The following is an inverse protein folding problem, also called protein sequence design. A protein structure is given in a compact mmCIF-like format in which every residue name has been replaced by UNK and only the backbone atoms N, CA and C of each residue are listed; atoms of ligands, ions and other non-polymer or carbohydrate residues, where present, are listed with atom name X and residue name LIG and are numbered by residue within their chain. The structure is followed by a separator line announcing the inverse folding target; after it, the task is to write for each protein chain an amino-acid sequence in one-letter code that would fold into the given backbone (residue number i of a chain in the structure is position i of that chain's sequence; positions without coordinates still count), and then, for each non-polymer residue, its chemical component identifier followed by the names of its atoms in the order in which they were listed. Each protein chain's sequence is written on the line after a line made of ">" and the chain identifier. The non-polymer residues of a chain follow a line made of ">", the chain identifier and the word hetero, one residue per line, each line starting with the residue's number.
data_IF_520512442438
#
_entry.id   IF_520512442438
#
_cell.length_a   1.000
_cell.length_b   1.000
_cell.length_c   1.000
_cell.angle_alpha   90.00
_cell.angle_beta   90.00
_cell.angle_gamma   90.00
#
_symmetry.space_group_name_H-M   'P 1'
#
loop_
_entity.id
_entity.type
_entity.pdbx_description
1 polymer ?
#
# COMPACT_ATOMS: atom_id res chain seq x y z
N UNK A 1 -13.89 -11.22 1.53
CA UNK A 1 -14.50 -9.68 2.05
C UNK A 1 -15.47 -9.45 0.78
N UNK A 2 -14.45 -9.19 -0.53
CA UNK A 2 -15.20 -9.39 -1.77
C UNK A 2 -16.96 -9.32 -1.94
N UNK A 3 -17.24 -10.34 -1.69
CA UNK A 3 -18.78 -10.83 -1.89
C UNK A 3 -19.47 -9.92 -1.12
N UNK A 4 -19.23 -9.04 -0.31
CA UNK A 4 -19.60 -8.15 0.27
C UNK A 4 -19.55 -6.41 -0.36
N UNK A 5 -18.95 -6.66 -1.44
CA UNK A 5 -19.21 -5.76 -1.80
C UNK A 5 -20.15 -5.05 -3.22
N UNK A 6 -20.93 -3.96 -3.14
CA UNK A 6 -21.21 -3.88 -4.58
C UNK A 6 -20.48 -4.20 -6.21
N UNK A 7 -21.19 -4.70 -6.89
CA UNK A 7 -21.08 -5.18 -8.13
C UNK A 7 -19.87 -3.72 -8.71
N UNK A 8 -20.14 -2.53 -8.60
CA UNK A 8 -19.43 -1.25 -9.05
C UNK A 8 -18.30 -1.24 -8.58
N UNK A 9 -18.07 -1.25 -7.25
CA UNK A 9 -16.97 -1.49 -6.23
C UNK A 9 -15.99 -2.62 -6.76
N UNK A 10 -16.53 -4.03 -6.94
CA UNK A 10 -15.71 -5.15 -7.33
C UNK A 10 -15.00 -5.00 -8.78
N UNK A 11 -16.26 -4.86 -9.62
CA UNK A 11 -15.37 -3.67 -10.61
C UNK A 11 -14.61 -2.72 -11.07
N UNK A 12 -13.69 -2.02 -9.94
CA UNK A 12 -13.37 -0.63 -9.83
C UNK A 12 -11.91 -1.58 -8.93
N UNK A 13 -12.32 -2.53 -7.80
CA UNK A 13 -10.97 -3.22 -7.51
C UNK A 13 -10.64 -4.18 -8.26
N UNK A 14 -11.19 -4.53 -9.15
CA UNK A 14 -10.85 -5.55 -10.42
C UNK A 14 -10.09 -4.80 -11.38
N UNK A 15 -10.31 -3.51 -12.11
CA UNK A 15 -9.53 -2.57 -12.86
C UNK A 15 -8.08 -2.11 -12.29
N UNK A 16 -8.57 -1.83 -10.77
CA UNK A 16 -6.98 -1.63 -10.21
C UNK A 16 -6.41 -2.78 -10.11
N UNK A 17 -6.54 -3.69 -10.04
CA UNK A 17 -5.67 -4.89 -10.04
C UNK A 17 -4.93 -5.80 -11.37
N UNK A 18 -6.07 -5.23 -12.49
CA UNK A 18 -5.49 -4.79 -13.56
C UNK A 18 -4.26 -4.18 -14.17
N UNK A 19 -4.43 -3.09 -13.05
CA UNK A 19 -3.62 -1.67 -13.42
C UNK A 19 -2.25 -2.05 -12.43
N UNK A 20 -2.25 -2.67 -11.39
CA UNK A 20 -1.16 -2.97 -10.62
C UNK A 20 -0.71 -4.05 -11.32
N UNK A 21 -0.92 -5.33 -11.66
CA UNK A 21 -0.17 -6.14 -12.17
C UNK A 21 0.67 -5.73 -13.93
N UNK A 22 0.06 -4.73 -14.17
CA UNK A 22 1.04 -3.82 -15.41
C UNK A 22 1.85 -3.03 -15.06
N UNK A 23 1.43 -2.50 -14.00
CA UNK A 23 2.07 -1.79 -13.46
C UNK A 23 3.87 -2.51 -12.43
N UNK A 24 3.46 -3.61 -11.95
CA UNK A 24 4.36 -4.73 -11.59
C UNK A 24 4.89 -5.92 -12.90
N UNK A 25 4.36 -5.63 -13.68
CA UNK A 25 5.21 -6.34 -14.77
C UNK A 25 6.56 -5.26 -15.42
N UNK A 26 6.48 -4.16 -14.82
CA UNK A 26 7.55 -2.47 -15.83
C UNK A 26 8.42 -2.87 -14.14
N UNK A 27 7.63 -2.49 -12.76
CA UNK A 27 8.71 -1.72 -12.01
C UNK A 27 8.94 -2.89 -10.73
N UNK A 28 8.03 -4.10 -11.40
CA UNK A 28 8.07 -5.26 -10.24
C UNK A 28 9.41 -5.64 -9.17
N UNK A 29 10.50 -5.66 -10.04
CA UNK A 29 11.93 -6.25 -9.60
C UNK A 29 12.14 -4.96 -9.15
N UNK A 30 12.58 -3.68 -9.03
CA UNK A 30 13.04 -2.91 -8.45
C UNK A 30 12.02 -2.63 -7.34
N UNK A 31 10.47 -2.42 -7.79
CA UNK A 31 9.75 -2.60 -6.66
C UNK A 31 10.48 -3.85 -5.12
N UNK A 32 10.18 -5.30 -5.48
CA UNK A 32 10.45 -6.16 -4.82
C UNK A 32 12.28 -5.76 -3.70
N UNK A 33 13.07 -5.13 -4.78
CA UNK A 33 14.52 -5.14 -4.57
C UNK A 33 14.26 -4.11 -3.27
N UNK A 34 13.35 -2.73 -3.75
CA UNK A 34 13.40 -1.42 -2.92
C UNK A 34 12.36 -1.72 -1.71
N UNK A 35 11.59 -2.40 -1.69
CA UNK A 35 10.51 -3.21 -1.04
C UNK A 35 11.25 -3.88 0.06
N UNK A 36 11.97 -5.10 0.05
CA UNK A 36 13.02 -5.58 1.17
C UNK A 36 13.88 -4.72 1.80
N UNK A 37 14.86 -4.00 0.89
CA UNK A 37 15.58 -3.26 1.70
C UNK A 37 14.67 -2.04 2.85
N UNK A 38 13.42 -1.84 2.43
CA UNK A 38 13.02 -1.17 3.57
C UNK A 38 12.46 -1.81 4.51
N UNK A 39 12.09 -3.03 4.28
CA UNK A 39 11.48 -4.22 5.37
C UNK A 39 12.92 -4.70 6.35
N UNK A 40 13.97 -4.87 5.57
CA UNK A 40 15.19 -4.68 6.29
C UNK A 40 15.68 -3.98 7.28
N UNK A 41 16.01 -2.59 6.99
CA UNK A 41 16.07 -1.35 7.33
C UNK A 41 15.10 -0.92 8.85
N UNK A 42 13.55 -1.11 8.67
CA UNK A 42 12.55 -0.83 8.87
C UNK A 42 12.83 -1.71 10.61
N UNK A 43 12.77 -3.14 10.28
CA UNK A 43 13.21 -4.27 11.31
C UNK A 43 14.74 -3.89 12.12
N UNK A 44 15.53 -3.56 11.78
CA UNK A 44 16.67 -2.97 12.54
C UNK A 44 17.03 -1.77 13.02
N UNK A 45 15.84 -1.13 13.17
CA UNK A 45 16.10 0.39 13.78
C UNK A 45 15.80 0.00 15.06
N UNK A 46 14.91 -0.72 15.61
CA UNK A 46 15.03 -1.13 17.68
C UNK A 46 16.39 -1.37 18.14
N UNK A 47 16.77 -1.91 17.21
CA UNK A 47 18.64 -2.72 17.63
C UNK A 47 19.64 -0.94 17.88
N UNK A 48 19.46 -0.48 16.75
CA UNK A 48 20.21 0.63 16.19
C UNK A 48 19.81 2.06 16.88
N UNK A 49 18.68 2.25 17.63
CA UNK A 49 17.73 3.18 17.86
C UNK A 49 16.73 3.22 18.84
N UNK A 50 16.70 3.45 20.14
CA UNK A 50 15.38 4.34 21.33
C UNK A 50 14.44 4.77 20.44
N UNK A 51 13.44 4.21 20.23
CA UNK A 51 12.52 4.72 18.77
C UNK A 51 11.46 5.37 19.83
N UNK A 52 11.27 5.32 20.60
CA UNK A 52 10.36 6.21 21.97
C UNK A 52 11.21 7.56 22.31
N UNK A 53 12.74 7.94 22.36
CA UNK A 53 13.08 8.79 22.60
C UNK A 53 14.34 9.24 21.60
N UNK A 54 13.82 9.53 20.09
CA UNK A 54 14.74 9.69 18.90
C UNK A 54 15.02 11.23 19.37
N UNK A 55 16.02 11.68 18.92
CA UNK A 55 16.81 13.45 18.37
C UNK A 55 16.22 13.59 16.91
N UNK A 56 15.94 15.18 17.09
CA UNK A 56 16.03 15.39 16.07
C UNK A 56 16.85 14.94 14.64
N UNK A 57 17.88 15.27 14.95
CA UNK A 57 19.09 14.70 14.25
C UNK A 57 18.72 13.42 13.65
N UNK A 58 18.26 12.21 14.63
CA UNK A 58 17.92 10.54 14.22
C UNK A 58 16.71 10.38 12.97
N UNK A 59 15.76 11.50 13.81
CA UNK A 59 14.54 11.39 12.60
C UNK A 59 14.77 11.80 11.45
N UNK A 60 15.18 13.16 11.57
CA UNK A 60 16.14 13.05 10.05
C UNK A 60 16.82 12.47 9.23
N UNK A 61 17.50 11.85 9.57
CA UNK A 61 18.76 10.63 9.38
C UNK A 61 17.47 9.32 8.75
N UNK A 62 16.61 9.04 9.86
CA UNK A 62 15.68 8.19 9.42
C UNK A 62 15.13 8.18 8.18
N UNK A 63 14.06 9.25 8.07
CA UNK A 63 13.42 10.24 6.71
C UNK A 63 13.86 9.61 5.67
N UNK A 64 15.62 10.41 5.67
CA UNK A 64 16.61 10.14 4.55
C UNK A 64 16.38 8.88 3.96
N UNK A 65 17.14 7.94 4.76
CA UNK A 65 17.46 6.45 4.64
C UNK A 65 15.24 5.85 3.83
N UNK A 66 15.00 6.28 4.52
CA UNK A 66 13.63 5.73 4.24
C UNK A 66 13.00 6.55 2.65
N UNK A 67 13.53 7.35 1.99
CA UNK A 67 13.20 8.02 1.10
C UNK A 67 13.12 7.57 -0.24
N UNK A 68 14.23 6.56 -0.36
CA UNK A 68 14.78 5.88 -0.98
C UNK A 68 13.81 4.45 -1.39
N UNK A 69 13.22 4.24 -0.50
CA UNK A 69 12.28 2.73 -0.70
C UNK A 69 10.74 3.06 -1.18
N UNK A 70 10.42 4.63 -0.44
CA UNK A 70 9.59 4.98 -0.25
C UNK A 70 8.89 5.55 -1.66
N UNK A 71 9.90 5.92 -2.43
CA UNK A 71 9.89 6.68 -3.79
C UNK A 71 9.51 5.43 -4.31
N UNK A 72 9.30 4.16 -4.73
CA UNK A 72 9.25 2.99 -5.75
C UNK A 72 7.50 3.07 -5.40
N UNK A 73 7.47 2.62 -3.78
CA UNK A 73 5.92 2.98 -3.86
C UNK A 73 5.16 3.75 -4.50
N UNK A 74 5.43 4.88 -4.70
CA UNK A 74 4.91 6.16 -5.19
C UNK A 74 4.81 6.10 -6.43
N UNK A 75 5.95 5.22 -7.16
CA UNK A 75 5.88 4.96 -8.61
C UNK A 75 4.95 4.12 -8.95
N UNK A 76 4.86 3.17 -8.57
CA UNK A 76 3.54 1.93 -8.48
C UNK A 76 3.00 2.39 -8.34
N UNK A 77 2.29 3.26 -7.32
CA UNK A 77 0.73 3.71 -7.18
C UNK A 77 0.34 4.44 -7.96
N UNK A 78 1.23 6.04 -8.60
CA UNK A 78 1.26 6.37 -9.37
C UNK A 78 0.52 5.92 -11.02
N UNK A 79 1.63 5.19 -11.24
CA UNK A 79 1.10 4.29 -12.19
C UNK A 79 -0.28 3.57 -12.26
N UNK A 80 -0.83 2.91 -11.42
CA UNK A 80 -1.61 1.90 -11.13
C UNK A 80 -2.69 3.23 -11.46
N UNK A 81 -2.87 4.16 -10.45
CA UNK A 81 -3.55 5.22 -10.57
C UNK A 81 -4.12 5.99 -11.94
N UNK A 82 -3.07 5.79 -13.18
CA UNK A 82 -2.83 6.43 -14.27
C UNK A 82 -3.41 5.46 -15.29
N UNK A 83 -3.23 4.13 -14.91
CA UNK A 83 -3.71 3.09 -15.75
C UNK A 83 -5.45 2.58 -15.31
N UNK A 84 -5.70 3.30 -14.05
CA UNK A 84 -7.28 2.68 -13.72
C UNK A 84 -8.28 3.85 -14.68
N UNK A 85 -8.47 3.21 -15.74
CA UNK A 85 -9.31 3.49 -16.84
C UNK A 85 -11.04 4.23 -16.39
N UNK A 86 -11.45 4.04 -15.78
CA UNK A 86 -12.74 3.92 -14.70
C UNK A 86 -12.92 5.33 -14.65
N UNK A 87 -13.26 6.04 -15.78
CA UNK A 87 -13.93 7.28 -15.67
C UNK A 87 -15.36 7.34 -14.43
N UNK A 88 -15.13 7.19 -13.81
CA UNK A 88 -16.52 6.90 -12.27
C UNK A 88 -17.12 7.95 -11.88
N UNK A 89 -18.41 8.03 -12.81
CA UNK A 89 -19.27 9.25 -12.38
C UNK A 89 -19.45 9.78 -11.10
N UNK A 90 -19.87 11.10 -10.72
CA UNK A 90 -19.96 11.04 -9.20
C UNK A 90 -20.38 10.19 -8.23
N UNK A 91 -21.75 9.35 -8.86
CA UNK A 91 -22.54 9.05 -7.66
C UNK A 91 -22.29 7.48 -7.78
N UNK A 92 -21.37 7.03 -8.83
CA UNK A 92 -21.02 5.59 -8.90
C UNK A 92 -19.64 6.00 -7.58
N UNK A 93 -18.75 6.98 -7.84
CA UNK A 93 -17.60 7.29 -7.38
C UNK A 93 -17.96 7.23 -6.07
N UNK A 94 -19.32 8.31 -4.96
CA UNK A 94 -19.73 7.99 -3.71
C UNK A 94 -20.36 6.55 -3.06
N UNK A 95 -20.77 6.00 -4.27
CA UNK A 95 -21.09 4.08 -3.89
C UNK A 95 -19.82 3.47 -3.54
N UNK A 96 -18.97 3.52 -4.41
CA UNK A 96 -17.22 3.10 -4.18
C UNK A 96 -16.81 3.12 -2.67
N UNK A 97 -16.82 4.79 -2.24
CA UNK A 97 -16.26 5.05 -1.12
C UNK A 97 -17.53 4.68 -0.03
N UNK A 98 -18.41 4.84 0.05
CA UNK A 98 -19.62 4.12 1.17
C UNK A 98 -19.20 2.73 0.96
N UNK A 99 -19.10 2.03 0.60
CA UNK A 99 -18.51 0.54 0.19
C UNK A 99 -16.80 0.41 1.24
N UNK A 100 -16.03 0.92 0.65
CA UNK A 100 -14.77 0.95 1.09
C UNK A 100 -14.91 1.18 2.80
N UNK A 101 -16.04 2.39 3.07
CA UNK A 101 -16.12 2.87 4.75
C UNK A 101 -16.56 1.72 4.96
N UNK A 102 -17.54 1.18 4.73
CA UNK A 102 -18.94 0.30 5.60
C UNK A 102 -18.51 -0.91 5.54
N UNK A 103 -17.57 -1.94 4.43
CA UNK A 103 -17.63 -3.07 4.03
C UNK A 103 -15.55 -2.81 4.78
N UNK A 104 -14.98 -2.41 4.62
CA UNK A 104 -13.19 -2.58 4.49
C UNK A 104 -13.02 -1.02 5.80
N UNK A 105 -14.01 -1.20 6.23
CA UNK A 105 -14.15 -0.02 7.86
C UNK A 105 -12.62 1.12 7.73
N UNK A 106 -13.08 2.11 6.30
CA UNK A 106 -12.00 3.03 6.17
C UNK A 106 -12.98 4.27 6.20
N UNK A 107 -12.63 4.75 7.33
CA UNK A 107 -12.28 6.16 7.38
C UNK A 107 -11.38 6.93 7.96
N UNK A 108 -11.84 8.14 8.29
CA UNK A 108 -11.32 9.68 7.91
C UNK A 108 -10.74 9.24 9.42
N UNK A 109 -10.51 8.27 10.18
CA UNK A 109 -9.99 8.52 11.93
C UNK A 109 -8.73 7.42 11.69
N UNK A 110 -8.83 6.74 10.27
CA UNK A 110 -7.71 5.88 10.26
C UNK A 110 -6.29 6.30 10.07
N UNK A 111 -5.14 5.80 10.75
CA UNK A 111 -3.67 6.56 9.72
C UNK A 111 -3.79 6.06 8.27
N UNK A 112 -2.79 6.83 7.80
CA UNK A 112 -2.48 6.47 6.28
C UNK A 112 -2.08 4.64 5.90
N UNK A 113 -1.92 4.76 7.20
CA UNK A 113 -1.01 3.40 7.04
C UNK A 113 -1.71 1.99 7.32
N UNK A 114 -2.68 2.09 7.75
CA UNK A 114 -4.22 1.64 8.24
C UNK A 114 -4.97 1.64 6.91
N UNK A 115 -4.96 2.64 6.73
CA UNK A 115 -6.27 3.20 5.59
C UNK A 115 -5.31 2.10 4.19
N UNK A 116 -3.91 2.41 4.22
CA UNK A 116 -3.55 1.53 2.72
C UNK A 116 -3.38 -0.34 3.27
N UNK A 117 -3.09 -0.37 4.25
CA UNK A 117 -3.65 -1.84 4.51
C UNK A 117 -4.91 -2.24 4.42
N UNK A 118 -6.05 -1.62 4.58
CA UNK A 118 -7.39 -2.02 4.05
C UNK A 118 -7.90 -1.80 3.04
N UNK A 119 -7.39 -0.73 2.08
CA UNK A 119 -7.25 -0.52 0.31
C UNK A 119 -6.55 -1.72 0.37
N UNK A 120 -5.87 -2.73 0.58
CA UNK A 120 -4.75 -3.65 -0.59
C UNK A 120 -5.66 -5.04 0.08
N UNK A 121 -6.39 -5.33 1.40
CA UNK A 121 -7.15 -6.50 1.35
C UNK A 121 -7.60 -7.06 0.56
N UNK A 122 -8.29 -6.47 -0.54
CA UNK A 122 -9.03 -6.91 -2.13
C UNK A 122 -8.50 -7.44 -2.53
N UNK A 123 -7.08 -6.65 -3.17
CA UNK A 123 -6.28 -7.07 -3.97
C UNK A 123 -5.64 -8.18 -3.33
N UNK A 124 -5.43 -8.63 -2.28
CA UNK A 124 -4.97 -10.05 -1.63
C UNK A 124 -5.78 -10.94 -2.33
N UNK A 125 -7.42 -10.80 -1.76
CA UNK A 125 -8.07 -11.64 -2.62
C UNK A 125 -7.91 -11.99 -4.12
N UNK A 126 -8.11 -10.81 -4.74
CA UNK A 126 -7.91 -11.30 -6.06
C UNK A 126 -7.05 -11.26 -6.96
N UNK A 127 -5.54 -11.40 -5.79
CA UNK A 127 -4.26 -11.53 -6.70
C UNK A 127 -3.79 -12.81 -7.29
N UNK A 128 -4.24 -14.10 -7.14
CA UNK A 128 -4.70 -15.59 -7.22
C UNK A 128 -5.53 -15.46 -8.65
N UNK A 129 -6.10 -14.80 -9.23
CA UNK A 129 -6.95 -14.67 -10.43
C UNK A 129 -6.11 -13.97 -11.62
N UNK A 130 -5.65 -12.43 -11.06
CA UNK A 130 -5.10 -11.46 -11.89
C UNK A 130 -3.80 -11.38 -12.30
N UNK A 131 -3.00 -11.52 -10.86
CA UNK A 131 -1.27 -11.37 -11.37
C UNK A 131 -1.02 -12.28 -10.19
N UNK A 132 -0.99 -14.10 -10.05
CA UNK A 132 -0.27 -14.64 -9.48
C UNK A 132 1.65 -14.76 -9.43
N UNK A 133 2.01 -14.54 -10.38
CA UNK A 133 3.31 -13.98 -10.86
C UNK A 133 3.82 -12.91 -9.53
N UNK A 134 2.91 -11.85 -9.36
CA UNK A 134 3.37 -10.88 -8.94
C UNK A 134 3.24 -10.49 -6.86
N UNK A 135 2.47 -12.06 -6.74
CA UNK A 135 1.80 -11.76 -5.43
C UNK A 135 3.11 -11.90 -4.53
N UNK A 136 4.17 -12.36 -4.43
CA UNK A 136 5.66 -11.86 -3.81
C UNK A 136 5.69 -10.32 -3.38
N UNK A 137 4.91 -9.41 -5.08
CA UNK A 137 5.52 -8.16 -4.85
C UNK A 137 4.32 -7.48 -3.71
N UNK A 138 2.79 -7.83 -3.86
CA UNK A 138 2.27 -6.88 -3.06
C UNK A 138 2.55 -8.08 -1.82
N UNK A 139 2.94 -9.13 -1.33
CA UNK A 139 2.98 -9.46 -0.29
C UNK A 139 4.23 -8.71 0.92
N UNK A 140 5.11 -8.11 0.26
CA UNK A 140 6.21 -7.72 0.41
C UNK A 140 6.01 -6.25 0.81
N UNK A 141 4.87 -6.11 -0.03
CA UNK A 141 4.35 -4.13 0.22
C UNK A 141 3.70 -4.53 1.52
N UNK A 142 3.17 -5.60 2.49
CA UNK A 142 2.13 -6.02 3.51
C UNK A 142 3.11 -6.02 4.48
N UNK A 143 4.00 -6.83 4.33
CA UNK A 143 4.89 -6.61 4.93
C UNK A 143 6.35 -5.60 5.62
N UNK A 144 6.30 -4.75 4.36
CA UNK A 144 6.54 -3.62 5.01
C UNK A 144 5.78 -2.48 5.62
N UNK A 145 4.65 -2.68 4.91
CA UNK A 145 3.36 -1.73 6.15
C UNK A 145 3.56 -1.93 7.60
N UNK A 146 3.48 -3.36 7.63
CA UNK A 146 3.54 -4.25 8.63
C UNK A 146 4.83 -3.81 9.92
N UNK A 147 5.82 -3.86 9.06
CA UNK A 147 7.44 -3.68 9.95
C UNK A 147 7.07 -1.76 9.83
N UNK A 148 6.46 -1.35 9.51
CA UNK A 148 6.81 0.27 9.71
C UNK A 148 5.98 0.33 10.91
N UNK A 149 4.78 -0.50 11.30
CA UNK A 149 3.71 -0.56 12.49
C UNK A 149 4.89 0.28 13.82
N UNK A 150 5.86 -0.46 14.22
CA UNK A 150 6.70 -0.21 14.81
C UNK A 150 7.24 1.18 15.08
N UNK A 151 7.29 2.33 13.86
CA UNK A 151 7.37 3.64 14.03
C UNK A 151 6.98 4.20 14.85
N UNK A 152 7.58 5.59 15.31
CA UNK A 152 6.74 6.68 16.16
C UNK A 152 5.96 7.39 15.04
N UNK A 153 5.14 8.19 15.25
CA UNK A 153 4.26 8.37 14.69
C UNK A 153 4.97 9.39 13.62
N UNK A 154 6.16 10.48 14.57
CA UNK A 154 7.06 11.23 13.85
C UNK A 154 7.65 10.71 12.33
N UNK A 155 7.60 9.40 12.21
CA UNK A 155 8.37 8.19 11.09
C UNK A 155 6.92 7.30 10.19
N UNK A 156 6.01 7.75 10.62
CA UNK A 156 4.82 7.17 9.87
C UNK A 156 4.26 8.19 8.59
#
# INVERSE_FOLDING_TARGET
>A
MIDQLRPETVSFLTDQEHARCACLDIYGREFLKKTNKGIIYIKALPEQYDLENLSISELYEIKIKMVSFMSIIKIVSKCVGERTTTQIDQFTGMLIQEDLRVVLEIDSTLSEQEELERRNQPSLELLDEFCPQHKEAVLKLQELIEAAQILPPELQ
#
